data_IF_420007241342
#
_entry.id   IF_420007241342
#
_cell.length_a   1.000
_cell.length_b   1.000
_cell.length_c   1.000
_cell.angle_alpha   90.00
_cell.angle_beta   90.00
_cell.angle_gamma   90.00
#
_symmetry.space_group_name_H-M   'P 1'
#
loop_
_entity.id
_entity.type
_entity.pdbx_description
1 polymer ?
#
# COMPACT_ATOMS: atom_id res chain seq x y z
N UNK A 1 12.11 6.08 -3.67
CA UNK A 1 10.66 5.19 -2.67
C UNK A 1 9.94 6.17 -3.18
N UNK A 2 9.00 6.20 -3.77
CA UNK A 2 7.44 7.25 -4.10
C UNK A 2 6.48 7.03 -2.67
N UNK A 3 6.10 8.39 -1.81
CA UNK A 3 5.26 8.20 -0.92
C UNK A 3 3.92 8.76 -1.43
N UNK A 4 2.76 7.89 -0.94
CA UNK A 4 1.12 8.03 -1.56
C UNK A 4 0.74 8.34 -0.04
N UNK A 5 0.39 9.65 -0.11
CA UNK A 5 -0.59 10.24 1.13
C UNK A 5 -1.89 9.32 1.10
N UNK A 6 -2.75 9.70 2.30
CA UNK A 6 -3.52 8.94 2.34
C UNK A 6 -5.16 9.28 1.12
N UNK A 7 -5.31 10.77 1.18
CA UNK A 7 -5.27 11.59 0.14
C UNK A 7 -5.44 10.86 -1.59
N UNK A 8 -4.19 10.55 -1.87
CA UNK A 8 -4.21 9.77 -3.29
C UNK A 8 -4.27 8.68 -2.91
N UNK A 9 -4.63 7.70 -1.85
CA UNK A 9 -5.23 6.58 -1.76
C UNK A 9 -6.50 6.41 -1.63
N UNK A 10 -7.21 7.35 -1.77
CA UNK A 10 -8.77 7.66 -1.46
C UNK A 10 -9.37 7.76 -2.89
N UNK A 11 -8.20 8.62 -3.56
CA UNK A 11 -8.69 8.90 -5.53
C UNK A 11 -8.57 7.31 -5.63
N UNK A 12 -7.64 6.35 -5.80
CA UNK A 12 -7.90 4.91 -6.01
C UNK A 12 -9.03 4.39 -5.56
N UNK A 13 -9.94 4.69 -4.90
CA UNK A 13 -11.86 4.48 -4.57
C UNK A 13 -12.24 3.42 -5.37
N UNK A 14 -11.45 1.81 -5.37
CA UNK A 14 -11.81 0.80 -5.75
C UNK A 14 -11.77 0.41 -6.99
N UNK A 15 -11.19 1.61 -7.84
CA UNK A 15 -10.78 1.21 -8.62
C UNK A 15 -9.67 0.28 -9.58
N UNK A 16 -10.29 -0.82 -9.96
CA UNK A 16 -9.93 -2.14 -9.95
C UNK A 16 -8.59 -1.46 -11.29
N UNK A 17 -8.57 -1.27 -12.66
CA UNK A 17 -7.78 -0.37 -13.44
C UNK A 17 -6.40 -0.30 -12.86
N UNK A 18 -6.87 1.09 -11.87
CA UNK A 18 -5.61 1.87 -11.22
C UNK A 18 -4.97 1.32 -10.37
N UNK A 19 -5.70 0.21 -10.02
CA UNK A 19 -5.02 -0.46 -8.96
C UNK A 19 -3.99 -1.69 -9.49
N UNK A 20 -4.56 -2.36 -10.20
CA UNK A 20 -3.81 -3.43 -11.20
C UNK A 20 -2.77 -2.95 -11.69
N UNK A 21 -2.72 -1.61 -12.32
CA UNK A 21 -1.81 -0.72 -12.99
C UNK A 21 -0.52 -0.53 -11.75
N UNK A 22 -0.90 -0.01 -10.52
CA UNK A 22 -0.06 0.15 -9.24
C UNK A 22 0.48 -1.02 -8.87
N UNK A 23 -0.35 -1.78 -8.70
CA UNK A 23 0.62 -3.25 -8.12
C UNK A 23 1.06 -3.73 -8.92
N UNK A 24 1.28 -3.15 -10.15
CA UNK A 24 2.28 -3.63 -11.49
C UNK A 24 3.54 -2.94 -11.82
N UNK A 25 3.59 -1.55 -10.95
CA UNK A 25 4.53 -1.14 -11.13
C UNK A 25 5.56 -1.27 -10.12
N UNK A 26 4.94 -1.37 -8.82
CA UNK A 26 5.70 -1.56 -7.67
C UNK A 26 5.65 -2.82 -6.88
N UNK A 27 6.37 -3.74 -6.57
CA UNK A 27 7.31 -5.39 -6.22
C UNK A 27 6.41 -5.52 -5.01
N UNK A 28 6.46 -4.41 -3.49
CA UNK A 28 5.95 -4.29 -2.58
C UNK A 28 5.43 -2.97 -2.18
N UNK A 29 4.94 -3.41 -1.01
CA UNK A 29 3.77 -2.20 -0.62
C UNK A 29 4.22 -2.38 1.30
N UNK A 30 4.29 -0.82 1.47
CA UNK A 30 4.72 -0.56 3.12
C UNK A 30 3.60 0.85 3.46
N UNK A 31 2.87 0.14 4.16
CA UNK A 31 1.82 0.54 5.32
C UNK A 31 1.92 0.60 6.82
N UNK A 32 1.65 2.44 7.54
CA UNK A 32 1.60 2.08 8.76
C UNK A 32 0.65 1.14 9.35
N UNK A 33 0.83 0.66 10.57
CA UNK A 33 -0.24 -0.16 10.64
C UNK A 33 -1.91 0.67 11.40
N UNK A 34 -2.03 1.90 11.30
CA UNK A 34 -3.16 2.85 11.72
C UNK A 34 -3.74 2.61 10.04
N UNK A 35 -3.04 2.73 9.49
CA UNK A 35 -3.51 2.97 7.54
C UNK A 35 -3.69 1.59 7.09
N UNK A 36 -3.45 0.29 7.41
CA UNK A 36 -3.32 -0.77 6.97
C UNK A 36 -5.08 -1.84 7.37
N UNK A 37 -5.02 -1.20 8.54
CA UNK A 37 -6.73 -1.82 8.38
C UNK A 37 -8.03 -0.59 7.59
N UNK A 38 -7.39 0.16 7.13
CA UNK A 38 -8.34 1.14 6.07
C UNK A 38 -8.06 0.76 4.95
N UNK A 39 -6.94 0.22 4.39
CA UNK A 39 -6.50 0.36 3.09
C UNK A 39 -7.36 -0.95 2.50
N UNK A 40 -7.56 -2.34 2.82
CA UNK A 40 -9.02 -3.23 2.46
C UNK A 40 -10.34 -2.54 2.04
N UNK A 41 -10.55 -0.97 2.88
CA UNK A 41 -11.97 -0.36 2.46
C UNK A 41 -11.66 0.52 2.11
N UNK A 42 -10.60 1.24 1.66
CA UNK A 42 -10.11 2.00 0.46
C UNK A 42 -10.07 1.60 -1.08
N UNK A 43 -9.22 0.31 -0.47
CA UNK A 43 -8.68 0.18 -2.04
C UNK A 43 -9.57 -1.59 -2.22
N UNK A 44 -10.06 -1.60 -1.60
CA UNK A 44 -11.05 -2.97 -2.17
C UNK A 44 -9.54 -4.23 -2.01
N UNK A 45 -10.35 -5.31 -2.09
CA UNK A 45 -9.18 -6.90 -2.29
C UNK A 45 -8.26 -6.37 -3.63
N UNK A 46 -8.35 -5.60 -4.40
CA UNK A 46 -7.76 -5.49 -5.33
C UNK A 46 -5.55 -5.80 -5.18
N UNK A 47 -5.43 -5.23 -4.33
CA UNK A 47 -4.32 -5.15 -3.61
C UNK A 47 -3.65 -6.54 -2.83
N UNK A 48 -5.04 -6.87 -2.04
CA UNK A 48 -4.78 -8.18 -1.86
C UNK A 48 -4.87 -9.52 -2.61
N UNK A 49 -5.67 -9.54 -3.63
CA UNK A 49 -6.14 -10.46 -4.63
C UNK A 49 -4.46 -10.52 -5.54
N UNK A 50 -3.70 -9.66 -5.61
CA UNK A 50 -2.55 -9.14 -6.40
C UNK A 50 -1.28 -9.40 -5.74
N UNK A 51 -1.72 -9.93 -4.00
CA UNK A 51 -0.35 -10.49 -3.56
C UNK A 51 0.30 -9.90 -2.78
N UNK A 52 0.30 -8.53 -3.02
CA UNK A 52 0.83 -7.59 -2.77
C UNK A 52 0.24 -6.18 -1.43
N UNK A 53 -0.13 -7.36 -0.79
CA UNK A 53 -0.51 -6.73 0.06
C UNK A 53 0.46 -5.66 1.17
N UNK A 54 0.02 -4.29 1.64
CA UNK A 54 0.96 -4.04 2.11
C UNK A 54 1.53 -4.48 3.89
N UNK A 55 3.17 -4.16 3.98
CA UNK A 55 3.81 -4.61 4.94
C UNK A 55 3.93 -3.74 6.02
N UNK A 56 3.45 -4.17 6.91
CA UNK A 56 2.73 -2.88 8.47
C UNK A 56 4.51 -2.57 8.44
N UNK A 57 4.21 -1.02 8.77
CA UNK A 57 5.53 -0.40 9.59
C UNK A 57 5.29 -0.04 10.99
N UNK A 58 5.70 0.44 12.19
CA UNK A 58 5.46 0.93 13.00
C UNK A 58 6.21 2.52 13.05
N UNK A 59 5.81 3.53 14.10
CA UNK A 59 6.49 4.95 13.79
C UNK A 59 7.96 4.77 14.22
N UNK A 60 8.45 3.63 15.38
CA UNK A 60 9.60 3.44 15.82
C UNK A 60 10.71 2.65 14.59
N UNK A 61 9.72 2.28 13.37
CA UNK A 61 10.83 1.78 12.33
C UNK A 61 11.43 2.47 11.55
N UNK A 62 12.27 2.28 10.90
CA UNK A 62 13.23 2.97 10.21
C UNK A 62 12.78 2.38 8.40
N UNK A 63 12.12 3.41 7.95
CA UNK A 63 11.19 2.69 6.52
C UNK A 63 12.53 2.61 5.34
N UNK A 64 13.64 3.14 5.63
CA UNK A 64 14.74 2.86 4.93
C UNK A 64 14.98 1.37 4.86
N UNK A 65 15.37 0.79 6.05
CA UNK A 65 16.08 -0.51 6.34
C UNK A 65 14.57 -1.92 5.83
N UNK A 66 13.47 -1.37 6.76
CA UNK A 66 12.38 -1.95 5.85
C UNK A 66 11.61 -2.02 4.10
N UNK A 67 12.76 -1.15 3.71
CA UNK A 67 12.08 -1.05 2.39
C UNK A 67 13.43 -1.66 1.65
N UNK A 68 14.33 -1.84 2.15
CA UNK A 68 16.00 -3.19 1.57
C UNK A 68 15.41 -4.30 1.88
N UNK A 69 14.72 -4.11 2.91
CA UNK A 69 13.97 -5.82 2.85
C UNK A 69 13.26 -6.43 2.60
N UNK A 70 12.27 -6.03 1.37
CA UNK A 70 11.01 -6.15 0.56
C UNK A 70 11.56 -6.34 -1.02
#
# INVERSE_FOLDING_TARGET
>A
MELQSVEDLKKLNKNKKLIKKLAKKYDAFLASEALIKQIPRLLGPGLHKAGKFPTPVTHADNIGEKADEI
#
